data_IF_975562051596
#
_entry.id   IF_975562051596
#
_cell.length_a   1.000
_cell.length_b   1.000
_cell.length_c   1.000
_cell.angle_alpha   90.00
_cell.angle_beta   90.00
_cell.angle_gamma   90.00
#
_symmetry.space_group_name_H-M   'P 1'
#
loop_
_entity.id
_entity.type
_entity.pdbx_description
1 polymer ?
#
# COMPACT_ATOMS: atom_id res chain seq x y z
N UNK A 1 16.34 -10.41 18.37
CA UNK A 1 18.01 -10.72 19.00
C UNK A 1 18.41 -9.26 19.26
N UNK A 2 18.19 -7.96 18.26
CA UNK A 2 18.76 -6.91 18.12
C UNK A 2 17.77 -6.30 18.39
N UNK A 3 16.68 -6.17 18.60
CA UNK A 3 15.56 -4.61 17.99
C UNK A 3 15.83 -4.39 17.03
N UNK A 4 15.91 -4.89 16.01
CA UNK A 4 15.73 -4.40 14.73
C UNK A 4 14.37 -4.83 14.37
N UNK A 5 13.63 -3.78 13.79
CA UNK A 5 12.27 -4.07 12.71
C UNK A 5 12.39 -4.94 11.73
N UNK A 6 11.54 -6.06 11.85
CA UNK A 6 11.29 -7.03 10.53
C UNK A 6 10.18 -7.06 9.62
N UNK A 7 10.67 -6.45 8.29
CA UNK A 7 9.72 -6.15 7.50
C UNK A 7 9.64 -7.32 6.72
N UNK A 8 8.34 -7.62 6.39
CA UNK A 8 8.15 -8.98 5.25
C UNK A 8 7.19 -8.39 4.11
N UNK A 9 7.51 -8.85 2.62
CA UNK A 9 6.53 -7.90 1.61
C UNK A 9 5.36 -9.68 1.49
N UNK A 10 4.45 -9.04 1.95
CA UNK A 10 3.38 -10.44 1.06
C UNK A 10 2.79 -9.96 -0.43
N UNK A 11 3.55 -10.18 -1.23
CA UNK A 11 2.47 -9.92 -2.80
C UNK A 11 2.43 -11.23 -3.43
N UNK A 12 1.75 -10.57 -4.45
CA UNK A 12 1.56 -11.86 -5.70
C UNK A 12 2.95 -12.92 -6.13
N UNK A 13 2.65 -13.74 -6.91
CA UNK A 13 4.07 -14.30 -7.25
C UNK A 13 4.62 -14.13 -8.77
N UNK A 14 5.42 -13.73 -8.59
CA UNK A 14 6.17 -13.29 -10.19
C UNK A 14 6.16 -11.77 -10.89
N UNK A 15 6.89 -11.38 -11.25
CA UNK A 15 7.04 -9.84 -11.63
C UNK A 15 6.06 -9.65 -12.68
N UNK A 16 6.32 -10.61 -14.12
CA UNK A 16 5.99 -10.04 -15.28
C UNK A 16 4.16 -9.62 -15.84
N UNK A 17 3.57 -10.59 -14.25
CA UNK A 17 1.82 -10.08 -14.30
C UNK A 17 1.67 -8.92 -13.90
N UNK A 18 0.54 -8.13 -14.93
CA UNK A 18 -0.33 -7.02 -13.55
C UNK A 18 -0.52 -7.23 -12.64
N UNK A 19 -0.92 -6.40 -11.39
CA UNK A 19 -1.47 -6.51 -10.82
C UNK A 19 -3.26 -7.48 -10.26
N UNK A 20 -3.48 -6.78 -11.00
CA UNK A 20 -4.97 -7.07 -11.72
C UNK A 20 -5.29 -8.85 -12.09
N UNK A 21 -3.85 -8.57 -13.06
CA UNK A 21 -4.15 -10.20 -13.49
C UNK A 21 -3.63 -11.36 -12.57
N UNK A 22 -2.68 -10.99 -11.09
CA UNK A 22 -2.96 -11.77 -10.56
C UNK A 22 -3.90 -11.84 -9.05
N UNK A 23 -4.69 -10.74 -8.97
CA UNK A 23 -5.80 -10.96 -8.64
C UNK A 23 -7.18 -11.34 -9.20
N UNK A 24 -7.17 -11.49 -10.34
CA UNK A 24 -8.19 -12.47 -11.26
C UNK A 24 -7.50 -13.70 -11.38
N UNK A 25 -6.21 -14.38 -11.10
CA UNK A 25 -5.73 -15.44 -10.85
C UNK A 25 -5.82 -16.18 -9.74
N UNK A 26 -5.14 -15.34 -8.70
CA UNK A 26 -5.28 -15.80 -7.65
C UNK A 26 -5.85 -15.53 -6.02
N UNK A 27 -6.74 -14.23 -6.23
CA UNK A 27 -7.73 -13.66 -5.61
C UNK A 27 -7.13 -12.98 -4.33
N UNK A 28 -7.91 -12.43 -3.58
CA UNK A 28 -8.12 -11.81 -2.05
C UNK A 28 -7.54 -13.06 -1.65
N UNK A 29 -7.65 -14.21 -1.37
CA UNK A 29 -7.34 -14.90 -0.69
C UNK A 29 -5.95 -15.63 -0.49
N UNK A 30 -5.51 -15.49 -1.44
CA UNK A 30 -3.70 -15.91 -1.88
C UNK A 30 -3.37 -14.83 -0.98
N UNK A 31 -3.79 -13.03 -0.86
CA UNK A 31 -2.79 -12.30 0.04
C UNK A 31 -3.09 -12.58 1.34
N UNK A 32 -4.45 -12.84 1.48
CA UNK A 32 -5.25 -12.99 2.57
C UNK A 32 -3.82 -14.55 3.82
N UNK A 33 -3.66 -15.20 3.21
CA UNK A 33 -2.85 -16.27 3.13
C UNK A 33 -1.35 -16.25 3.50
N UNK A 34 -0.90 -15.38 2.39
CA UNK A 34 0.64 -15.02 2.36
C UNK A 34 0.72 -13.34 3.57
N UNK A 35 -0.01 -12.99 3.70
CA UNK A 35 0.52 -12.12 4.72
C UNK A 35 0.07 -12.55 6.08
N UNK A 36 -0.76 -13.55 6.87
CA UNK A 36 -1.40 -13.91 7.34
C UNK A 36 0.20 -14.92 8.20
N UNK A 37 1.19 -15.09 6.95
CA UNK A 37 1.83 -16.45 6.99
C UNK A 37 3.12 -15.54 7.51
N UNK A 38 3.24 -14.56 7.03
CA UNK A 38 4.54 -13.15 6.76
C UNK A 38 4.27 -13.00 8.62
N UNK A 39 3.00 -12.64 9.19
CA UNK A 39 2.69 -12.34 10.92
C UNK A 39 3.33 -13.39 11.52
N UNK A 40 2.65 -14.67 11.03
CA UNK A 40 2.91 -16.01 11.79
C UNK A 40 4.06 -15.85 12.05
N UNK A 41 5.38 -16.05 11.03
CA UNK A 41 7.07 -15.84 11.01
C UNK A 41 7.50 -14.95 11.95
N UNK A 42 6.42 -14.01 12.58
CA UNK A 42 7.23 -13.36 13.81
C UNK A 42 7.48 -11.60 13.18
N UNK A 43 7.46 -11.22 11.65
CA UNK A 43 7.00 -10.07 10.89
C UNK A 43 6.43 -9.10 11.79
N UNK A 44 7.15 -7.44 11.93
CA UNK A 44 6.70 -6.60 12.90
C UNK A 44 5.47 -5.97 12.14
N UNK A 45 5.60 -6.14 10.89
CA UNK A 45 4.95 -5.33 9.89
C UNK A 45 4.90 -5.93 8.45
N UNK A 46 4.10 -5.96 7.70
CA UNK A 46 3.74 -6.32 6.41
C UNK A 46 3.68 -5.37 5.72
N UNK A 47 4.05 -5.69 3.90
CA UNK A 47 3.88 -4.19 2.87
C UNK A 47 3.45 -5.70 1.94
N UNK A 48 1.90 -5.08 0.98
CA UNK A 48 1.26 -6.19 0.54
C UNK A 48 0.45 -5.31 -0.42
N UNK A 49 0.00 -5.75 -1.47
CA UNK A 49 -0.74 -5.50 -2.76
C UNK A 49 -1.74 -4.67 -2.99
N UNK A 50 -2.44 -3.63 -3.71
CA UNK A 50 -3.21 -2.96 -3.11
C UNK A 50 -4.64 -4.44 -3.46
N UNK A 51 -5.72 -4.02 -3.32
CA UNK A 51 -7.07 -5.16 -3.61
C UNK A 51 -7.62 -5.23 -4.36
N UNK A 52 -7.73 -3.49 -5.20
CA UNK A 52 -8.67 -2.73 -5.86
C UNK A 52 -9.85 -2.20 -5.66
N UNK A 53 -10.13 -2.30 -4.20
CA UNK A 53 -11.00 -1.64 -3.51
C UNK A 53 -11.42 -1.49 -2.01
N UNK A 54 -11.88 -0.66 -1.32
CA UNK A 54 -11.31 -0.34 0.42
C UNK A 54 -12.62 -1.50 1.26
N UNK A 55 -13.07 -1.93 0.52
CA UNK A 55 -13.83 -3.27 1.62
C UNK A 55 -13.40 -4.59 1.40
N UNK A 56 -12.88 -4.93 0.27
CA UNK A 56 -11.36 -6.17 -0.05
C UNK A 56 -10.07 -5.92 1.05
N UNK A 57 -9.59 -4.60 0.72
CA UNK A 57 -8.60 -3.80 1.39
C UNK A 57 -8.53 -4.27 2.83
N UNK A 58 -9.70 -3.85 3.40
CA UNK A 58 -10.15 -3.73 4.81
C UNK A 58 -10.14 -5.11 5.38
N UNK A 59 -10.91 -6.13 4.58
CA UNK A 59 -10.95 -7.39 5.18
C UNK A 59 -9.58 -7.89 5.34
N UNK A 60 -8.29 -7.73 4.37
CA UNK A 60 -7.58 -8.26 4.59
C UNK A 60 -6.77 -7.40 5.53
N UNK A 61 -6.75 -6.28 6.17
CA UNK A 61 -5.97 -5.52 6.72
C UNK A 61 -6.47 -6.29 8.33
N UNK A 62 -7.78 -6.04 8.52
CA UNK A 62 -8.56 -6.96 9.60
C UNK A 62 -7.84 -8.41 10.05
N UNK A 63 -7.79 -8.88 9.03
CA UNK A 63 -7.27 -10.62 8.80
C UNK A 63 -5.72 -10.79 9.19
N UNK A 64 -4.99 -10.36 8.71
CA UNK A 64 -3.52 -10.17 9.20
C UNK A 64 -2.93 -10.12 10.69
N UNK A 65 -4.07 -9.02 11.79
CA UNK A 65 -3.44 -8.65 13.28
C UNK A 65 -2.23 -8.18 13.30
N UNK A 66 -1.31 -7.92 12.48
CA UNK A 66 -0.04 -6.49 12.86
C UNK A 66 -0.34 -5.69 12.14
N UNK A 67 0.87 -4.27 11.65
CA UNK A 67 0.58 -3.06 11.08
C UNK A 67 0.74 -3.81 9.09
N UNK A 68 -0.61 -3.14 8.19
CA UNK A 68 0.23 -3.68 7.15
C UNK A 68 -0.02 -2.14 6.57
N UNK A 69 1.31 -2.30 5.84
CA UNK A 69 1.47 -1.21 4.83
C UNK A 69 1.17 -1.11 3.25
N UNK A 70 0.56 -0.44 2.50
CA UNK A 70 0.30 -0.72 0.94
C UNK A 70 1.40 -0.14 0.18
N UNK A 71 1.42 -1.21 -0.73
CA UNK A 71 2.93 -1.31 -1.61
C UNK A 71 2.29 0.43 -3.19
N UNK A 72 2.81 0.85 -3.06
CA UNK A 72 2.83 2.02 -4.61
C UNK A 72 2.55 1.01 -5.56
N UNK A 73 2.66 -0.17 -5.96
CA UNK A 73 2.27 -0.86 -7.54
C UNK A 73 3.31 -0.36 -8.44
N UNK A 74 2.57 -0.40 -10.12
CA UNK A 74 3.06 0.30 -10.89
C UNK A 74 2.77 1.55 -10.87
N UNK A 75 3.68 2.72 -11.96
CA UNK A 75 3.85 4.23 -12.05
C UNK A 75 2.54 4.33 -12.66
N UNK A 76 1.55 5.54 -11.84
CA UNK A 76 0.01 5.68 -12.09
C UNK A 76 0.21 6.91 -12.43
N UNK A 77 -1.23 7.62 -12.76
CA UNK A 77 -1.00 8.97 -12.26
C UNK A 77 -1.07 9.52 -11.32
N UNK A 78 -0.44 10.67 -10.59
CA UNK A 78 -0.45 10.89 -8.99
C UNK A 78 -1.75 11.04 -8.58
N UNK A 79 -2.83 11.77 -9.16
CA UNK A 79 -4.21 11.58 -8.63
C UNK A 79 -4.78 10.44 -8.08
N UNK A 80 -4.78 9.19 -9.17
CA UNK A 80 -4.90 8.28 -8.66
C UNK A 80 -3.91 7.76 -7.79
N UNK A 81 -2.77 7.62 -7.93
CA UNK A 81 -1.93 6.91 -6.84
C UNK A 81 -1.97 7.73 -5.48
N UNK A 82 -2.86 9.38 -5.33
CA UNK A 82 -3.14 9.69 -4.11
C UNK A 82 -4.42 8.63 -3.21
N UNK A 83 -5.56 8.89 -4.78
CA UNK A 83 -6.81 8.30 -4.23
C UNK A 83 -5.95 6.78 -3.78
N UNK A 84 -5.57 6.06 -3.97
CA UNK A 84 -5.34 4.62 -3.54
C UNK A 84 -4.44 4.78 -2.34
N UNK A 85 -3.28 5.91 -1.63
CA UNK A 85 -3.14 5.83 -0.56
C UNK A 85 -4.16 6.22 -0.04
N UNK A 86 -4.95 7.26 0.04
CA UNK A 86 -5.95 7.71 0.88
C UNK A 86 -7.00 6.72 1.39
N UNK A 87 -7.65 5.66 0.28
CA UNK A 87 -8.24 4.78 0.18
C UNK A 87 -8.09 3.42 1.06
N UNK A 88 -6.26 3.17 0.87
CA UNK A 88 -5.52 1.66 1.76
C UNK A 88 -5.72 3.00 3.22
N UNK A 89 -5.30 3.74 3.46
CA UNK A 89 -5.52 4.40 5.37
C UNK A 89 -6.73 4.46 5.93
N UNK A 90 -7.70 4.61 4.94
CA UNK A 90 -8.77 4.49 5.23
C UNK A 90 -9.56 3.18 5.12
N UNK A 91 -9.26 2.19 4.93
CA UNK A 91 -9.26 0.53 5.26
C UNK A 91 -8.42 0.13 6.33
N UNK A 92 -7.55 0.98 6.85
CA UNK A 92 -6.81 0.97 8.19
C UNK A 92 -5.59 0.20 8.13
N UNK A 93 -4.64 0.48 6.90
CA UNK A 93 -3.11 0.82 6.48
C UNK A 93 -3.06 1.34 7.44
N UNK A 94 -1.82 1.13 7.59
CA UNK A 94 -0.74 2.09 8.96
C UNK A 94 0.34 2.72 8.17
N UNK A 95 0.65 2.35 6.92
CA UNK A 95 1.43 3.40 5.87
C UNK A 95 1.33 2.98 4.66
N UNK A 96 2.53 3.27 3.81
CA UNK A 96 2.65 2.77 2.39
C UNK A 96 4.45 2.70 1.93
N UNK A 97 4.44 1.80 0.95
CA UNK A 97 6.12 1.15 0.57
C UNK A 97 6.41 1.58 -0.80
N UNK A 98 6.54 2.67 -1.16
CA UNK A 98 6.37 3.48 -2.85
C UNK A 98 7.42 3.30 -2.87
N UNK A 99 8.14 2.65 -4.54
CA UNK A 99 9.11 3.22 -4.57
C UNK A 99 8.71 4.18 -6.11
N UNK A 100 8.07 3.41 -7.60
CA UNK A 100 8.21 4.27 -8.73
C UNK A 100 7.35 5.17 -9.03
N UNK A 101 5.94 5.44 -8.38
CA UNK A 101 5.34 6.15 -8.16
C UNK A 101 5.74 7.53 -7.66
N UNK A 102 7.24 7.56 -6.52
CA UNK A 102 7.31 8.60 -6.24
C UNK A 102 9.02 8.70 -6.92
N UNK A 103 9.63 8.40 -7.25
CA UNK A 103 10.91 8.16 -8.16
C UNK A 103 10.85 8.61 -9.25
N UNK A 104 9.50 8.25 -10.10
CA UNK A 104 9.60 8.85 -11.57
C UNK A 104 8.39 9.91 -11.96
N UNK A 105 8.37 10.69 -10.70
CA UNK A 105 7.73 11.83 -11.07
C UNK A 105 8.75 12.77 -11.12
N UNK A 106 7.87 13.98 -12.27
CA UNK A 106 8.90 15.36 -12.33
C UNK A 106 8.87 15.61 -10.88
N UNK A 107 8.70 15.86 -9.56
CA UNK A 107 8.56 16.77 -8.32
C UNK A 107 8.79 15.73 -7.24
N UNK A 108 9.53 14.83 -7.48
CA UNK A 108 9.44 13.90 -5.87
C UNK A 108 9.49 14.36 -4.30
N UNK A 109 9.82 15.52 -4.11
CA UNK A 109 9.67 16.76 -3.03
C UNK A 109 8.11 16.78 -3.03
N UNK A 110 7.64 17.53 -3.69
CA UNK A 110 6.42 17.60 -3.67
C UNK A 110 5.17 16.05 -3.95
N UNK A 111 5.43 15.24 -4.26
CA UNK A 111 4.14 14.27 -4.21
C UNK A 111 4.76 13.20 -3.23
N UNK A 112 5.69 12.87 -2.60
CA UNK A 112 6.16 12.81 -1.22
C UNK A 112 5.63 13.59 -0.44
N UNK A 113 5.82 15.05 0.09
CA UNK A 113 4.83 15.64 1.20
C UNK A 113 3.34 15.52 0.92
N UNK A 114 2.60 15.18 -0.31
CA UNK A 114 1.30 15.13 -0.99
C UNK A 114 0.93 14.11 0.10
N UNK A 115 1.67 12.88 -0.10
CA UNK A 115 1.98 11.45 0.00
C UNK A 115 1.45 11.28 2.02
N UNK A 116 2.46 11.73 2.42
CA UNK A 116 2.89 12.24 3.69
C UNK A 116 1.61 12.63 4.14
N UNK A 117 1.12 14.49 3.85
CA UNK A 117 -0.02 14.76 4.51
C UNK A 117 -1.34 13.64 4.36
N UNK A 118 -1.41 12.78 3.90
CA UNK A 118 -2.71 12.01 3.94
C UNK A 118 -2.20 10.77 5.26
N UNK A 119 -0.73 10.17 5.38
CA UNK A 119 -0.62 9.26 5.95
C UNK A 119 -0.77 9.56 7.45
N UNK A 120 0.02 10.78 7.65
CA UNK A 120 0.19 10.85 9.07
C UNK A 120 -0.56 12.48 9.44
N UNK A 121 -1.08 13.33 8.66
CA UNK A 121 -2.67 14.46 9.04
C UNK A 121 -3.56 13.61 8.50
N UNK A 122 -3.88 13.14 8.07
CA UNK A 122 -5.22 12.19 7.68
C UNK A 122 -6.21 12.89 6.83
N UNK A 123 -5.61 13.69 5.70
CA UNK A 123 -5.95 15.03 4.84
C UNK A 123 -6.32 13.59 3.43
N UNK A 124 -7.87 14.26 2.81
CA UNK A 124 -8.07 13.33 2.34
C UNK A 124 -7.30 13.25 0.90
N UNK A 125 -7.29 12.50 0.16
CA UNK A 125 -6.74 12.89 -1.44
C UNK A 125 -6.91 13.76 -2.61
N UNK A 126 -8.31 14.13 -1.70
CA UNK A 126 -8.35 15.44 -2.94
C UNK A 126 -8.05 16.79 -2.31
N UNK A 127 -7.45 16.85 -0.91
CA UNK A 127 -7.22 17.92 -0.44
C UNK A 127 -5.33 18.00 -0.72
N UNK A 128 -4.90 16.61 -1.11
CA UNK A 128 -3.12 16.18 -1.22
C UNK A 128 -3.32 16.47 -2.77
N UNK A 129 -4.50 16.30 -3.93
CA UNK A 129 -4.46 16.58 -4.71
C UNK A 129 -4.44 18.12 -5.48
N UNK A 130 -5.14 18.68 -4.68
CA UNK A 130 -5.29 20.66 -4.46
C UNK A 130 -4.31 21.05 -3.62
N UNK A 131 -3.29 20.19 -3.26
CA UNK A 131 -1.56 20.65 -2.61
C UNK A 131 -1.22 20.91 -4.10
N UNK A 132 -0.77 19.48 -4.68
CA UNK A 132 -0.34 19.61 -6.26
C UNK A 132 -0.05 20.41 -7.07
N UNK A 133 -1.39 20.62 -7.30
CA UNK A 133 -2.09 22.28 -8.23
C UNK A 133 -1.69 23.64 -7.70
N UNK A 134 -1.05 23.49 -6.74
CA UNK A 134 -0.33 25.00 -5.96
C UNK A 134 0.85 25.09 -6.31
#
# INVERSE_FOLDING_TARGET
RYGMVFAAEAEFPGFYDSQQSHLEKHGIKYLKFTARLCAELGCDFISTNWTGDRDSFADLVDYVKIPVVINGGPKMPEPDFLKMIDNAMQSGASGCLVGRNLSETKDIEKLTRATAMIIREGKTASGAIGFLNK
#
